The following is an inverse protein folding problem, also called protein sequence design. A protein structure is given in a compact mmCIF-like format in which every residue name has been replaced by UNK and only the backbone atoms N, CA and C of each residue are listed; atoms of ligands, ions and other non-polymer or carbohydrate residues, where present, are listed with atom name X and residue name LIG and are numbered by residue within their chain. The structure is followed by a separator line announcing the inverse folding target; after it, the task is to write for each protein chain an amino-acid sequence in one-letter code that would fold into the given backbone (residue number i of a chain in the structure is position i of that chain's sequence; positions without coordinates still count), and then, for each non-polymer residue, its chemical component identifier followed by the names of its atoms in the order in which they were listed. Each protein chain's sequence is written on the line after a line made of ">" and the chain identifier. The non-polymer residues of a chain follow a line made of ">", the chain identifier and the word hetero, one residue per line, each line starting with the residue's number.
data_IF_269391544323
#
_entry.id   IF_269391544323
#
_cell.length_a   1.000
_cell.length_b   1.000
_cell.length_c   1.000
_cell.angle_alpha   90.00
_cell.angle_beta   90.00
_cell.angle_gamma   90.00
#
_symmetry.space_group_name_H-M   'P 1'
#
loop_
_entity.id
_entity.type
_entity.pdbx_description
1 polymer ?
#
# COMPACT_ATOMS: atom_id res chain seq x y z
N UNK A 1 -64.88 -10.09 13.13
CA UNK A 1 -65.05 -8.60 12.70
C UNK A 1 -63.72 -8.38 12.62
N UNK A 2 -62.70 -7.68 11.43
CA UNK A 2 -62.90 -8.04 9.89
C UNK A 2 -61.52 -7.65 9.16
N UNK A 3 -60.84 -8.72 8.53
CA UNK A 3 -60.48 -8.53 7.31
C UNK A 3 -59.50 -7.80 6.59
N UNK A 4 -58.18 -8.55 6.23
CA UNK A 4 -57.00 -8.51 5.97
C UNK A 4 -56.74 -6.78 5.18
N UNK A 5 -55.06 -6.79 4.59
CA UNK A 5 -54.75 -6.97 3.64
C UNK A 5 -53.23 -7.18 3.63
N UNK A 6 -52.88 -8.33 2.61
CA UNK A 6 -51.59 -8.68 2.25
C UNK A 6 -51.02 -8.09 1.27
N UNK A 7 -50.09 -7.08 0.77
CA UNK A 7 -48.99 -7.15 -0.26
C UNK A 7 -47.75 -7.96 -0.43
N UNK A 8 -47.40 -9.07 -1.31
CA UNK A 8 -46.99 -9.23 -1.75
C UNK A 8 -45.61 -8.00 -2.22
N UNK A 9 -43.88 -8.47 -2.12
CA UNK A 9 -42.98 -8.24 -3.11
C UNK A 9 -42.19 -9.11 -2.59
N UNK A 10 -42.12 -10.31 -3.16
CA UNK A 10 -40.80 -10.61 -3.78
C UNK A 10 -39.75 -9.67 -4.62
N UNK A 11 -38.29 -8.99 -4.12
CA UNK A 11 -38.08 -8.46 -4.55
C UNK A 11 -36.33 -8.37 -4.04
N UNK A 12 -35.30 -9.36 -4.90
CA UNK A 12 -34.30 -9.41 -5.21
C UNK A 12 -33.53 -7.67 -5.42
N UNK A 13 -32.97 -7.46 -4.03
CA UNK A 13 -32.02 -6.41 -4.33
C UNK A 13 -30.40 -7.17 -4.88
N UNK A 14 -30.21 -7.48 -5.89
CA UNK A 14 -28.65 -7.38 -5.97
C UNK A 14 -28.40 -6.25 -6.44
N UNK A 15 -27.49 -5.30 -5.88
CA UNK A 15 -26.94 -4.14 -6.17
C UNK A 15 -26.09 -3.68 -4.99
N UNK A 16 -24.76 -4.21 -5.15
CA UNK A 16 -23.76 -3.49 -5.29
C UNK A 16 -24.02 -2.54 -4.42
N UNK A 17 -22.99 -3.13 -2.79
CA UNK A 17 -21.74 -2.30 -2.34
C UNK A 17 -20.36 -2.14 -3.15
N UNK A 18 -20.10 -2.04 -4.18
CA UNK A 18 -18.41 -2.23 -4.50
C UNK A 18 -18.59 -0.46 -4.42
N UNK A 19 -16.83 -1.17 -3.70
CA UNK A 19 -16.18 0.61 -3.77
C UNK A 19 -16.25 1.26 -2.20
N UNK A 20 -16.69 0.43 -1.32
CA UNK A 20 -16.53 1.46 0.05
C UNK A 20 -16.02 0.86 1.24
N UNK A 21 -14.87 -0.25 0.27
CA UNK A 21 -14.00 -0.09 1.83
C UNK A 21 -12.60 1.21 1.79
N UNK A 22 -13.79 2.16 2.14
CA UNK A 22 -12.86 3.56 2.86
C UNK A 22 -11.33 3.35 2.84
N UNK A 23 -10.74 3.79 1.99
CA UNK A 23 -9.09 3.57 2.16
C UNK A 23 -8.79 4.75 3.72
N UNK A 24 -8.19 4.26 4.80
CA UNK A 24 -8.17 4.83 5.85
C UNK A 24 -6.79 5.88 5.57
N UNK A 25 -6.12 6.83 5.47
CA UNK A 25 -5.16 7.20 5.02
C UNK A 25 -4.28 6.62 6.66
N UNK A 26 -2.96 6.01 6.54
CA UNK A 26 -2.07 5.18 6.96
C UNK A 26 -2.66 4.19 7.58
N UNK A 27 -3.30 3.42 7.24
CA UNK A 27 -3.44 1.83 7.57
C UNK A 27 -2.50 0.80 6.44
N UNK A 28 -2.05 0.22 7.39
CA UNK A 28 -1.12 -0.93 5.98
C UNK A 28 -2.19 -1.78 5.37
N UNK A 29 -1.46 -1.94 4.11
CA UNK A 29 -2.50 -3.06 3.62
C UNK A 29 -1.56 -3.88 3.27
N UNK A 30 -1.69 -5.42 3.17
CA UNK A 30 -1.18 -6.22 3.05
C UNK A 30 -1.58 -6.92 1.87
N UNK A 31 -0.50 -6.64 0.93
CA UNK A 31 -0.02 -7.11 -0.81
C UNK A 31 0.88 -8.13 -1.12
N UNK A 32 0.28 -9.65 -1.91
CA UNK A 32 0.86 -10.43 -2.32
C UNK A 32 2.09 -9.29 -3.45
N UNK A 33 2.99 -9.72 -3.75
CA UNK A 33 4.15 -9.25 -4.43
C UNK A 33 5.32 -9.93 -5.19
N UNK A 34 5.37 -9.83 -6.24
CA UNK A 34 6.65 -10.39 -6.87
C UNK A 34 7.82 -9.65 -7.03
N UNK A 35 9.22 -10.08 -6.02
CA UNK A 35 10.24 -9.37 -5.96
C UNK A 35 11.04 -9.39 -6.63
N UNK A 36 11.67 -8.28 -7.54
CA UNK A 36 12.59 -8.64 -8.67
C UNK A 36 13.76 -8.54 -8.47
N UNK A 37 14.21 -8.33 -7.42
CA UNK A 37 15.92 -8.02 -7.14
C UNK A 37 16.88 -6.82 -7.77
N UNK A 38 15.85 -5.85 -7.84
CA UNK A 38 16.00 -4.41 -8.38
C UNK A 38 16.17 -3.25 -7.41
N UNK A 39 17.24 -2.40 -7.16
CA UNK A 39 16.49 -1.48 -6.42
C UNK A 39 17.88 -0.25 -6.79
N UNK A 40 17.32 0.73 -6.29
CA UNK A 40 17.57 1.97 -6.45
C UNK A 40 17.31 3.36 -5.43
N UNK A 41 18.29 3.93 -5.07
CA UNK A 41 18.28 5.18 -4.03
C UNK A 41 17.09 5.46 -4.55
N UNK A 42 16.47 6.52 -3.25
CA UNK A 42 14.86 6.97 -3.55
C UNK A 42 15.21 8.36 -4.57
N UNK A 43 14.30 8.86 -5.36
CA UNK A 43 14.23 9.66 -6.03
C UNK A 43 13.52 10.78 -4.91
N UNK A 44 14.20 12.72 -4.77
CA UNK A 44 14.32 13.68 -4.12
C UNK A 44 12.88 13.99 -3.46
N UNK A 45 12.10 14.41 -4.74
CA UNK A 45 10.81 14.55 -4.98
C UNK A 45 10.11 13.32 -3.51
N UNK A 46 10.74 12.04 -4.15
CA UNK A 46 9.85 10.82 -2.72
C UNK A 46 10.38 10.74 -1.42
N UNK A 47 11.74 11.13 -1.64
CA UNK A 47 11.84 11.59 -0.19
C UNK A 47 11.37 12.31 0.71
N UNK A 48 11.25 13.35 -0.07
CA UNK A 48 10.59 14.68 1.10
C UNK A 48 9.17 14.29 1.34
N UNK A 49 8.62 13.63 0.42
CA UNK A 49 7.26 12.93 0.32
C UNK A 49 7.02 12.38 1.69
N UNK A 50 7.74 10.94 1.95
CA UNK A 50 8.16 10.30 3.29
C UNK A 50 8.50 11.22 4.60
N UNK A 51 9.58 12.00 4.56
CA UNK A 51 9.72 12.48 5.45
C UNK A 51 8.81 13.38 6.21
N UNK A 52 7.79 14.35 4.85
CA UNK A 52 6.61 15.04 5.50
C UNK A 52 5.47 14.33 5.99
N UNK A 53 5.77 12.71 5.35
CA UNK A 53 4.16 11.70 5.84
C UNK A 53 4.81 11.54 6.91
N UNK A 54 5.89 11.12 7.51
CA UNK A 54 6.66 10.82 8.91
C UNK A 54 6.58 11.75 10.16
N UNK A 55 6.68 12.91 9.34
CA UNK A 55 6.27 14.16 10.40
C UNK A 55 4.79 14.13 10.88
N UNK A 56 3.88 14.00 9.67
CA UNK A 56 2.35 14.24 10.06
C UNK A 56 1.98 12.90 10.85
N UNK A 57 2.99 11.83 11.21
CA UNK A 57 2.35 10.76 11.85
C UNK A 57 2.74 11.00 13.21
N UNK A 58 4.07 12.17 13.65
CA UNK A 58 4.58 12.36 14.76
C UNK A 58 5.84 11.41 15.22
N UNK A 59 6.23 10.44 14.10
CA UNK A 59 7.36 10.22 13.92
C UNK A 59 9.11 10.81 13.90
N UNK A 60 10.09 10.39 14.57
CA UNK A 60 11.35 11.48 14.51
C UNK A 60 11.61 11.69 13.24
N UNK A 61 12.19 12.78 12.80
CA UNK A 61 12.75 12.76 11.34
C UNK A 61 14.23 12.37 11.10
N UNK A 62 14.74 11.81 12.10
CA UNK A 62 15.82 10.85 11.40
C UNK A 62 15.11 9.30 11.21
N UNK A 63 14.06 9.26 11.95
CA UNK A 63 13.33 7.70 10.66
C UNK A 63 13.52 7.95 9.23
N UNK A 64 12.98 9.23 9.16
CA UNK A 64 13.17 9.68 7.50
C UNK A 64 14.57 8.77 6.97
N UNK A 65 15.94 8.89 7.54
CA UNK A 65 16.95 8.38 6.86
C UNK A 65 16.81 6.96 6.69
N UNK A 66 15.80 6.11 7.40
CA UNK A 66 15.74 4.61 7.15
C UNK A 66 15.28 4.50 5.83
N UNK A 67 14.40 5.24 5.06
CA UNK A 67 13.81 5.41 3.89
C UNK A 67 14.55 5.75 2.74
N UNK A 68 15.81 5.36 2.66
CA UNK A 68 16.67 6.07 1.30
C UNK A 68 17.12 5.10 0.55
N UNK A 69 16.50 3.81 0.06
CA UNK A 69 16.26 3.09 -1.05
C UNK A 69 14.95 2.55 -1.23
N UNK A 70 14.34 2.88 -2.69
CA UNK A 70 13.30 1.97 -2.88
C UNK A 70 13.65 0.38 -3.79
N UNK A 71 12.87 0.13 -3.93
CA UNK A 71 13.02 -1.50 -4.39
C UNK A 71 11.75 -2.09 -5.29
N UNK A 72 12.33 -2.88 -6.33
CA UNK A 72 11.23 -2.64 -7.76
C UNK A 72 10.50 -4.17 -7.46
N UNK A 73 9.22 -4.28 -7.28
CA UNK A 73 8.58 -5.56 -6.82
C UNK A 73 7.46 -5.02 -7.94
N UNK A 74 6.62 -6.27 -8.70
CA UNK A 74 5.61 -6.78 -9.65
C UNK A 74 4.53 -6.96 -8.59
N UNK A 75 3.18 -6.20 -8.84
CA UNK A 75 1.83 -6.93 -8.66
C UNK A 75 0.85 -6.74 -9.91
N UNK A 76 0.41 -7.82 -10.19
CA UNK A 76 -0.14 -8.10 -11.28
C UNK A 76 0.57 -7.96 -12.25
N UNK A 77 1.50 -7.63 -12.58
CA UNK A 77 2.26 -7.68 -13.93
C UNK A 77 2.74 -6.30 -14.06
N UNK A 78 2.19 -5.21 -13.15
CA UNK A 78 2.83 -3.90 -13.20
C UNK A 78 3.95 -3.62 -12.03
N UNK A 79 4.57 -2.67 -12.55
CA UNK A 79 5.94 -2.24 -11.94
C UNK A 79 5.57 -1.37 -11.14
N UNK A 80 6.10 -1.90 -9.39
CA UNK A 80 6.10 -0.43 -8.40
C UNK A 80 7.52 -0.76 -8.02
N UNK A 81 8.02 0.76 -7.63
CA UNK A 81 9.14 0.91 -6.88
C UNK A 81 8.74 1.49 -5.72
N UNK A 82 9.15 0.82 -4.59
CA UNK A 82 8.43 1.16 -3.08
C UNK A 82 9.92 1.19 -2.06
N UNK A 83 9.47 2.64 -1.45
CA UNK A 83 10.65 2.35 -0.57
C UNK A 83 10.17 1.76 0.82
N UNK A 84 11.69 1.15 1.15
CA UNK A 84 12.12 0.23 1.83
C UNK A 84 11.86 0.51 3.50
N UNK A 85 12.04 0.12 4.36
CA UNK A 85 12.84 0.85 5.56
C UNK A 85 14.28 0.05 5.53
N UNK A 86 15.32 0.75 6.05
CA UNK A 86 16.73 0.15 5.76
C UNK A 86 16.25 -1.80 6.51
N UNK A 87 16.39 -1.28 7.47
CA UNK A 87 16.44 -3.32 8.53
C UNK A 87 15.46 -4.48 7.33
N UNK A 88 14.78 -4.03 6.60
CA UNK A 88 13.75 -4.80 5.67
C UNK A 88 14.76 -5.27 4.76
N UNK A 89 15.67 -4.35 3.84
CA UNK A 89 16.76 -4.54 2.67
C UNK A 89 17.04 -5.64 3.02
N UNK A 90 18.04 -5.75 4.05
CA UNK A 90 18.80 -7.05 4.47
C UNK A 90 18.17 -8.29 4.75
N UNK A 91 16.69 -8.40 4.96
CA UNK A 91 15.82 -9.10 5.05
C UNK A 91 15.55 -9.72 3.53
N UNK A 92 14.98 -8.96 2.64
CA UNK A 92 14.83 -9.33 0.91
C UNK A 92 16.08 -9.77 0.26
N UNK A 93 17.44 -9.24 0.61
CA UNK A 93 18.90 -9.60 0.15
C UNK A 93 19.15 -11.26 0.44
N UNK A 94 18.61 -11.40 1.46
CA UNK A 94 19.52 -12.68 2.58
C UNK A 94 18.20 -13.98 2.25
N UNK A 95 16.72 -13.58 2.22
CA UNK A 95 15.95 -14.34 2.76
C UNK A 95 15.19 -14.66 1.53
N UNK A 96 14.72 -13.49 0.47
CA UNK A 96 13.85 -13.84 -0.97
C UNK A 96 14.84 -13.74 -2.44
N UNK A 97 14.86 -14.70 -2.94
CA UNK A 97 15.09 -14.42 -4.45
C UNK A 97 13.99 -14.01 -5.11
N UNK A 98 14.78 -13.38 -6.09
CA UNK A 98 14.14 -12.88 -7.54
C UNK A 98 13.24 -13.56 -8.17
N UNK A 99 12.26 -13.06 -8.30
CA UNK A 99 11.16 -13.85 -8.71
C UNK A 99 10.26 -14.25 -7.47
N UNK A 100 10.33 -14.36 -6.18
CA UNK A 100 9.82 -15.07 -5.17
C UNK A 100 8.52 -14.12 -4.84
N UNK A 101 7.82 -14.68 -4.51
CA UNK A 101 6.19 -13.83 -3.95
C UNK A 101 6.44 -13.73 -2.78
N UNK A 102 5.84 -12.55 -2.15
CA UNK A 102 6.48 -11.77 -0.97
C UNK A 102 4.94 -11.14 -0.51
N UNK A 103 4.59 -11.51 0.81
CA UNK A 103 3.49 -10.19 1.31
C UNK A 103 4.10 -8.57 2.14
N UNK A 104 4.16 -8.18 1.34
CA UNK A 104 4.28 -6.71 2.08
C UNK A 104 3.28 -6.14 2.84
N UNK A 105 3.49 -5.11 3.79
CA UNK A 105 2.96 -3.96 4.45
C UNK A 105 3.37 -2.76 4.01
N UNK A 106 2.09 -2.35 2.86
CA UNK A 106 2.39 -1.30 2.28
C UNK A 106 1.32 -0.12 2.66
N UNK A 107 1.98 1.06 3.17
CA UNK A 107 1.28 2.18 3.46
C UNK A 107 1.00 3.22 2.66
N UNK A 108 0.32 3.56 2.56
CA UNK A 108 0.52 4.95 1.57
C UNK A 108 0.60 6.33 2.12
N UNK A 109 1.79 6.72 1.32
CA UNK A 109 2.18 8.21 1.76
C UNK A 109 2.19 9.12 1.19
N UNK A 110 1.40 9.09 0.17
CA UNK A 110 0.55 10.44 -0.76
C UNK A 110 1.33 10.05 -2.16
N UNK A 111 1.08 11.45 -3.04
CA UNK A 111 1.51 11.12 -4.80
C UNK A 111 2.14 12.38 -4.83
N UNK A 112 3.54 12.06 -5.97
CA UNK A 112 4.01 13.11 -6.51
C UNK A 112 3.67 13.69 -7.65
N UNK A 113 3.63 14.56 -8.31
CA UNK A 113 3.34 14.62 -9.93
C UNK A 113 3.08 13.38 -10.90
N UNK A 114 4.07 12.89 -10.87
CA UNK A 114 4.13 11.96 -11.43
C UNK A 114 3.24 10.17 -10.89
N UNK A 115 3.29 10.15 -9.73
CA UNK A 115 3.16 8.58 -9.28
C UNK A 115 2.79 8.73 -7.92
N UNK A 116 1.79 7.49 -7.45
CA UNK A 116 1.25 7.10 -5.99
C UNK A 116 2.91 6.62 -5.50
N UNK A 117 2.52 7.09 -4.20
CA UNK A 117 3.97 6.35 -3.73
C UNK A 117 3.19 5.90 -1.99
N UNK A 118 3.43 4.39 -2.08
CA UNK A 118 3.25 3.59 -0.87
C UNK A 118 4.97 3.14 -0.11
N UNK A 119 4.94 3.37 1.00
CA UNK A 119 6.46 2.58 1.89
C UNK A 119 6.00 1.57 2.65
N UNK A 120 7.24 0.70 2.58
CA UNK A 120 6.87 -0.70 3.27
C UNK A 120 7.42 -0.44 4.79
N UNK A 121 6.63 -0.79 5.64
CA UNK A 121 7.05 -0.93 7.43
C UNK A 121 6.98 -2.31 7.83
#
# INVERSE_FOLDING_TARGET
>A
QDTIDEHIIDGHIDSTTSADQAFKPGQPQLVLTTYTGERRSIPKDREELVRAWLGMIGQPVDVGDLFLTEMKFLEDGKEHWLPIQKPLLTYFEREISPGEKVWLFAVWVGATKSDWVFAVN
#
